data_IF_610590559770
#
_entry.id   IF_610590559770
#
_cell.length_a   1.000
_cell.length_b   1.000
_cell.length_c   1.000
_cell.angle_alpha   90.00
_cell.angle_beta   90.00
_cell.angle_gamma   90.00
#
_symmetry.space_group_name_H-M   'P 1'
#
loop_
_entity.id
_entity.type
_entity.pdbx_description
1 polymer ?
#
# COMPACT_ATOMS: atom_id res chain seq x y z
N UNK A 1 -3.42 0.85 11.77
CA UNK A 1 -4.07 1.97 10.86
C UNK A 1 -2.69 2.86 10.36
N UNK A 2 -2.64 3.73 10.58
CA UNK A 2 -1.60 5.13 10.32
C UNK A 2 -0.69 4.37 9.45
N UNK A 3 0.22 3.27 10.24
CA UNK A 3 1.44 2.74 9.45
C UNK A 3 1.00 1.88 8.35
N UNK A 4 -0.44 1.26 8.57
CA UNK A 4 0.00 0.38 7.20
C UNK A 4 -0.33 1.53 6.23
N UNK A 5 -1.26 2.49 6.55
CA UNK A 5 -1.60 3.16 5.03
C UNK A 5 -0.53 3.82 4.97
N UNK A 6 0.86 4.33 5.50
CA UNK A 6 2.16 4.83 4.76
C UNK A 6 2.95 3.79 4.27
N UNK A 7 2.62 2.20 4.66
CA UNK A 7 3.85 1.50 3.91
C UNK A 7 3.43 0.89 3.11
N UNK A 8 1.61 0.71 2.40
CA UNK A 8 1.07 -0.31 1.98
C UNK A 8 1.74 -0.49 0.69
N UNK A 9 2.19 0.54 -0.22
CA UNK A 9 2.66 0.68 -1.09
C UNK A 9 4.53 0.95 -1.54
N UNK A 10 5.37 0.41 -0.38
CA UNK A 10 6.55 0.61 -0.05
C UNK A 10 7.87 0.38 -1.16
N UNK A 11 6.62 -0.73 -1.79
CA UNK A 11 7.52 -1.69 -2.74
C UNK A 11 7.51 -1.41 -4.22
N UNK A 12 6.16 -0.19 -4.10
CA UNK A 12 5.84 0.27 -5.99
C UNK A 12 7.11 1.25 -6.42
N UNK A 13 8.02 1.80 -5.59
CA UNK A 13 9.08 2.49 -5.83
C UNK A 13 9.85 1.60 -6.93
N UNK A 14 9.72 2.25 -7.93
CA UNK A 14 11.22 1.66 -9.03
C UNK A 14 12.68 0.85 -8.14
N UNK A 15 13.20 1.74 -7.40
CA UNK A 15 14.21 1.04 -6.51
C UNK A 15 14.06 0.08 -5.68
N UNK A 16 12.99 -0.33 -5.38
CA UNK A 16 12.88 -1.55 -4.65
C UNK A 16 11.52 -2.75 -5.62
N UNK A 17 11.25 -2.30 -6.64
CA UNK A 17 11.00 -3.27 -7.97
C UNK A 17 11.80 -3.35 -8.60
N UNK A 18 12.77 -2.89 -8.75
CA UNK A 18 13.94 -3.79 -9.99
C UNK A 18 14.66 -3.94 -9.35
N UNK A 19 14.69 -4.26 -8.33
CA UNK A 19 15.68 -5.28 -7.35
C UNK A 19 15.51 -6.95 -6.96
N UNK A 20 16.60 -7.39 -8.11
CA UNK A 20 16.10 -8.78 -7.79
C UNK A 20 16.07 -9.58 -6.54
N UNK A 21 16.49 -8.87 -5.27
CA UNK A 21 16.14 -9.72 -4.13
C UNK A 21 14.35 -9.31 -3.85
N UNK A 22 13.98 -8.11 -4.49
CA UNK A 22 12.47 -8.26 -4.53
C UNK A 22 11.28 -9.01 -5.59
N UNK A 23 11.63 -9.98 -5.44
CA UNK A 23 10.71 -10.77 -6.87
C UNK A 23 9.36 -11.31 -6.25
N UNK A 24 9.21 -11.70 -5.14
CA UNK A 24 7.43 -11.58 -4.49
C UNK A 24 6.84 -10.31 -4.92
N UNK A 25 5.55 -11.03 -4.92
CA UNK A 25 4.42 -9.82 -4.85
C UNK A 25 4.51 -8.59 -4.08
N UNK A 26 4.62 -7.41 -4.73
CA UNK A 26 4.57 -6.16 -3.93
C UNK A 26 3.94 -6.00 -2.11
N UNK A 27 2.97 -6.89 -2.18
CA UNK A 27 1.95 -6.78 -1.41
C UNK A 27 3.21 -7.54 -0.07
N UNK A 28 3.29 -8.86 -0.36
CA UNK A 28 4.52 -10.13 0.45
C UNK A 28 5.39 -9.18 0.81
N UNK A 29 6.12 -8.83 -0.15
CA UNK A 29 7.53 -8.07 0.23
C UNK A 29 7.12 -6.83 0.84
N UNK A 30 6.23 -6.26 0.61
CA UNK A 30 5.97 -5.13 1.69
C UNK A 30 5.64 -5.44 2.85
N UNK A 31 4.70 -6.04 2.87
CA UNK A 31 4.92 -7.01 4.37
C UNK A 31 5.94 -7.21 5.05
N UNK A 32 6.95 -7.88 4.58
CA UNK A 32 8.32 -8.67 5.05
C UNK A 32 8.82 -6.87 5.18
N UNK A 33 8.71 -5.92 4.08
CA UNK A 33 9.87 -4.79 4.91
C UNK A 33 9.41 -4.12 5.91
N UNK A 34 7.97 -4.17 5.86
CA UNK A 34 7.70 -3.34 7.23
C UNK A 34 7.52 -3.87 8.41
N UNK A 35 7.92 -5.11 8.18
CA UNK A 35 8.16 -5.88 9.53
C UNK A 35 9.82 -5.68 10.13
N UNK A 36 10.45 -5.58 9.00
CA UNK A 36 11.99 -5.76 9.08
C UNK A 36 11.87 -3.89 9.85
N UNK A 37 11.17 -2.70 9.41
CA UNK A 37 11.26 -1.68 9.63
C UNK A 37 10.95 -1.34 10.84
N UNK A 38 9.64 -2.07 11.45
CA UNK A 38 9.14 -2.04 12.34
C UNK A 38 9.68 -2.59 14.24
N UNK A 39 10.11 -3.50 13.51
CA UNK A 39 11.46 -4.40 14.68
C UNK A 39 12.14 -3.97 14.89
N UNK A 40 12.37 -3.44 14.58
CA UNK A 40 13.98 -3.13 14.65
C UNK A 40 14.00 -1.73 14.58
N UNK A 41 15.23 -0.78 15.66
CA UNK A 41 15.67 0.66 15.52
C UNK A 41 16.23 0.68 13.80
N UNK A 42 15.74 2.27 13.32
CA UNK A 42 16.07 2.96 12.18
C UNK A 42 17.52 3.40 12.92
N UNK A 43 18.83 3.14 12.43
CA UNK A 43 19.84 4.10 12.50
C UNK A 43 19.35 5.64 12.18
N UNK A 44 19.56 6.45 13.25
CA UNK A 44 19.55 8.03 12.87
C UNK A 44 20.31 8.51 11.77
N UNK A 45 19.87 7.99 10.23
CA UNK A 45 20.90 8.60 9.30
C UNK A 45 20.22 9.90 8.91
N UNK A 46 21.31 10.67 8.93
CA UNK A 46 20.99 12.70 8.69
C UNK A 46 21.05 12.35 7.02
N UNK A 47 20.07 11.25 6.11
CA UNK A 47 20.30 10.83 4.45
C UNK A 47 18.98 10.66 4.16
N UNK A 48 18.50 11.57 2.94
CA UNK A 48 17.49 11.69 2.52
C UNK A 48 16.75 10.40 1.56
N UNK A 49 17.81 9.06 2.05
CA UNK A 49 17.35 8.00 1.56
C UNK A 49 17.32 6.85 2.60
N UNK A 50 16.08 6.42 2.06
CA UNK A 50 15.50 5.27 2.92
C UNK A 50 16.23 3.84 2.37
N UNK A 51 17.50 3.46 2.99
CA UNK A 51 18.44 2.37 2.83
C UNK A 51 17.60 0.96 3.12
N UNK A 52 16.47 0.51 2.37
CA UNK A 52 15.91 -0.84 2.79
C UNK A 52 17.28 -1.71 2.76
N UNK A 53 17.25 -2.92 3.86
CA UNK A 53 18.18 -4.44 3.25
C UNK A 53 19.70 -4.22 3.93
N UNK A 54 19.89 -2.96 4.18
CA UNK A 54 21.45 -2.73 4.50
C UNK A 54 21.80 -3.19 6.38
N UNK A 55 22.88 -4.23 5.92
CA UNK A 55 23.49 -4.97 7.76
C UNK A 55 23.60 -4.23 8.33
N UNK A 56 23.16 -3.11 9.24
CA UNK A 56 23.66 -2.33 9.76
C UNK A 56 23.97 -2.81 10.95
N UNK A 57 25.39 -3.01 11.77
CA UNK A 57 25.72 -4.19 12.67
C UNK A 57 25.42 -3.12 14.04
N UNK A 58 25.26 -1.88 14.20
CA UNK A 58 24.87 -0.65 15.16
C UNK A 58 23.55 -0.57 15.10
N UNK A 59 22.05 -1.25 15.95
CA UNK A 59 20.84 -1.06 15.73
C UNK A 59 20.65 -0.82 17.09
N UNK A 60 20.82 0.23 17.53
CA UNK A 60 20.43 0.29 19.10
C UNK A 60 18.58 0.93 19.36
N UNK A 61 18.26 0.53 20.13
CA UNK A 61 16.51 0.15 20.63
C UNK A 61 15.71 1.77 20.65
N UNK A 62 15.06 1.56 19.49
CA UNK A 62 13.46 2.72 19.33
C UNK A 62 12.81 2.75 20.53
N UNK A 63 12.91 4.29 20.94
CA UNK A 63 12.18 4.42 22.04
C UNK A 63 10.75 4.37 21.89
N UNK A 64 10.39 3.53 22.42
CA UNK A 64 9.21 2.49 22.38
C UNK A 64 8.66 1.24 21.12
N UNK A 65 9.40 0.27 20.98
CA UNK A 65 8.68 -0.42 19.94
C UNK A 65 7.55 -0.99 20.05
N UNK A 66 6.88 -0.64 18.88
CA UNK A 66 5.53 -1.01 18.62
C UNK A 66 5.65 -2.71 19.06
N UNK A 67 4.35 -3.15 19.81
CA UNK A 67 4.88 -4.70 20.21
C UNK A 67 4.42 -5.31 19.21
N UNK A 68 5.08 -6.86 19.51
CA UNK A 68 4.73 -7.67 17.73
C UNK A 68 3.90 -7.87 17.51
N UNK A 69 2.46 -7.45 18.49
CA UNK A 69 1.15 -7.82 17.95
C UNK A 69 0.88 -6.75 17.26
N UNK A 70 0.92 -5.36 17.50
CA UNK A 70 0.71 -4.29 16.38
C UNK A 70 1.75 -4.33 15.54
N UNK A 71 2.71 -4.79 14.90
CA UNK A 71 3.74 -5.14 14.51
C UNK A 71 3.07 -6.11 13.12
N UNK A 72 2.45 -7.40 13.94
CA UNK A 72 1.90 -8.51 13.20
C UNK A 72 0.64 -7.81 12.63
N UNK A 73 0.03 -6.68 13.23
CA UNK A 73 -1.82 -6.15 12.43
C UNK A 73 -1.13 -5.29 11.04
N UNK A 74 -0.21 -4.50 11.24
CA UNK A 74 0.28 -3.69 10.06
C UNK A 74 0.65 -4.70 9.12
N UNK A 75 1.56 -5.38 9.69
CA UNK A 75 2.27 -6.31 8.58
C UNK A 75 0.69 -7.00 7.82
N UNK A 76 -0.14 -7.88 8.24
CA UNK A 76 -1.38 -8.36 7.70
C UNK A 76 -2.04 -7.48 6.63
N UNK A 77 -2.26 -6.55 7.26
CA UNK A 77 -2.69 -5.46 6.78
C UNK A 77 -2.46 -5.06 5.55
N UNK A 78 -0.86 -5.01 5.07
CA UNK A 78 -0.20 -4.79 3.73
C UNK A 78 -0.27 -5.92 2.90
N UNK A 79 0.19 -7.23 3.35
CA UNK A 79 0.06 -8.64 2.70
C UNK A 79 -1.18 -8.22 2.21
N UNK A 80 -2.64 -8.09 2.95
CA UNK A 80 -4.22 -8.64 2.72
C UNK A 80 -4.22 -7.29 1.56
N UNK A 81 -3.95 -6.28 1.36
CA UNK A 81 -4.55 -5.01 1.24
C UNK A 81 -5.34 -4.65 0.04
N UNK A 82 -5.01 -5.81 -1.01
CA UNK A 82 -5.65 -5.95 -2.68
C UNK A 82 -6.70 -7.17 -2.37
N UNK A 83 -6.71 -7.60 -1.34
CA UNK A 83 -7.24 -9.42 -1.32
C UNK A 83 -8.54 -9.06 -1.16
N UNK A 84 -9.43 -8.09 -2.12
CA UNK A 84 -10.78 -7.25 -2.29
C UNK A 84 -12.10 -7.89 -2.62
N UNK A 85 -11.49 -9.93 -2.80
CA UNK A 85 -12.82 -10.14 -3.18
C UNK A 85 -13.08 -11.98 -2.79
N UNK A 86 -12.49 -12.35 -1.34
CA UNK A 86 -12.57 -13.27 -0.85
C UNK A 86 -13.46 -13.60 0.49
N UNK A 87 -14.60 -14.29 0.42
CA UNK A 87 -14.93 -14.13 1.90
C UNK A 87 -14.06 -14.72 3.10
N UNK A 88 -14.42 -13.85 4.43
CA UNK A 88 -13.16 -14.10 5.79
C UNK A 88 -13.67 -12.87 6.55
N UNK A 89 -12.58 -13.06 6.81
CA UNK A 89 -12.78 -12.25 8.24
C UNK A 89 -11.52 -11.10 8.32
N UNK A 90 -11.42 -10.09 8.41
CA UNK A 90 -9.34 -9.41 8.26
C UNK A 90 -10.02 -8.87 9.82
N UNK A 91 -8.95 -8.30 10.46
CA UNK A 91 -8.56 -7.26 11.57
C UNK A 91 -9.39 -6.13 11.25
N UNK A 92 -9.37 -5.09 11.74
CA UNK A 92 -9.60 -3.75 11.72
C UNK A 92 -8.93 -2.79 10.95
N UNK A 93 -7.71 -3.28 11.28
CA UNK A 93 -6.66 -2.47 10.49
C UNK A 93 -6.40 -3.35 8.86
N UNK A 94 -6.78 -3.94 8.76
CA UNK A 94 -6.35 -4.32 7.51
C UNK A 94 -8.29 -3.90 6.92
N UNK A 95 -9.33 -3.91 7.39
CA UNK A 95 -10.23 -4.12 7.11
C UNK A 95 -9.94 -2.02 6.79
N UNK A 96 -9.66 -1.33 7.40
CA UNK A 96 -9.64 0.17 7.36
C UNK A 96 -8.81 0.46 6.33
N UNK A 97 -7.54 -0.18 5.97
CA UNK A 97 -6.65 0.24 4.83
C UNK A 97 -7.60 -0.41 3.64
N UNK A 98 -8.12 -1.30 3.86
CA UNK A 98 -8.81 -2.03 2.08
C UNK A 98 -9.73 -0.91 1.83
N UNK A 99 -10.32 -0.62 2.79
CA UNK A 99 -11.78 0.56 2.91
C UNK A 99 -11.07 2.12 2.00
N UNK A 100 -9.48 2.61 2.75
CA UNK A 100 -9.03 3.79 1.93
C UNK A 100 -8.53 3.17 0.98
N UNK A 101 -7.87 2.49 -0.06
CA UNK A 101 -7.47 2.00 -1.14
C UNK A 101 -8.00 1.95 -2.09
N UNK A 102 -9.47 1.65 -1.57
CA UNK A 102 -10.54 1.36 -2.17
C UNK A 102 -11.08 2.38 -2.71
N UNK A 103 -11.12 3.22 -2.11
CA UNK A 103 -12.12 4.64 -2.37
C UNK A 103 -10.94 5.34 -3.07
N UNK A 104 -9.69 5.50 -2.38
CA UNK A 104 -8.31 6.06 -3.17
C UNK A 104 -8.34 5.43 -4.69
N UNK A 105 -8.07 4.68 -5.10
CA UNK A 105 -8.01 3.73 -6.64
C UNK A 105 -9.40 3.60 -6.97
N UNK A 106 -10.47 3.38 -6.65
CA UNK A 106 -11.13 2.68 -7.24
C UNK A 106 -12.45 3.76 -7.86
N UNK A 107 -12.32 4.98 -6.74
CA UNK A 107 -13.61 6.24 -6.64
C UNK A 107 -14.80 5.63 -5.97
N UNK A 108 -14.80 4.61 -5.05
CA UNK A 108 -16.13 3.83 -4.78
C UNK A 108 -16.59 2.83 -6.02
N UNK A 109 -15.91 2.15 -6.85
CA UNK A 109 -16.35 1.68 -7.59
C UNK A 109 -16.61 0.37 -6.96
N UNK A 110 -17.49 -0.43 -7.53
CA UNK A 110 -18.27 -1.62 -7.21
C UNK A 110 -17.80 -2.70 -6.11
N UNK A 111 -18.26 -2.47 -4.69
CA UNK A 111 -19.74 -2.22 -4.47
C UNK A 111 -19.55 -0.86 -4.26
N UNK A 112 -20.67 -0.17 -4.97
CA UNK A 112 -20.79 1.76 -5.37
C UNK A 112 -21.27 2.37 -3.59
N UNK A 113 -22.03 1.73 -2.84
CA UNK A 113 -21.79 1.55 -1.32
C UNK A 113 -20.54 2.42 -0.23
N UNK A 114 -19.31 1.86 -1.00
CA UNK A 114 -18.27 2.62 -0.20
C UNK A 114 -18.46 4.28 -0.20
N UNK A 115 -19.03 4.93 -0.84
CA UNK A 115 -18.94 6.02 -0.85
C UNK A 115 -20.24 6.73 0.05
N UNK A 116 -20.82 6.01 0.37
CA UNK A 116 -21.91 6.15 1.54
C UNK A 116 -21.05 6.16 3.23
N UNK A 117 -20.19 5.44 2.86
CA UNK A 117 -19.29 5.57 4.37
C UNK A 117 -18.62 6.86 4.58
N UNK A 118 -18.75 7.79 3.59
CA UNK A 118 -17.84 9.14 3.94
C UNK A 118 -19.18 9.70 3.37
N UNK A 119 -19.14 10.77 4.33
CA UNK A 119 -19.68 12.68 4.01
C UNK A 119 -18.43 12.86 2.64
N UNK A 120 -19.26 13.46 1.68
CA UNK A 120 -18.35 14.11 0.39
C UNK A 120 -17.69 15.19 1.00
N UNK A 121 -17.50 16.57 1.77
CA UNK A 121 -16.86 16.92 2.29
C UNK A 121 -15.51 16.32 2.98
N UNK A 122 -16.05 15.30 3.76
CA UNK A 122 -14.85 14.62 4.37
C UNK A 122 -13.87 14.37 3.13
N UNK A 123 -14.17 13.62 1.76
CA UNK A 123 -13.40 13.93 0.41
C UNK A 123 -12.82 14.69 -0.28
N UNK A 124 -13.82 15.90 -0.02
CA UNK A 124 -12.92 16.71 -0.70
C UNK A 124 -11.84 17.30 -0.30
N UNK A 125 -12.06 17.59 1.39
CA UNK A 125 -11.37 18.45 2.15
C UNK A 125 -10.25 17.18 2.18
N UNK A 126 -10.16 16.15 2.30
CA UNK A 126 -8.50 15.37 2.29
C UNK A 126 -8.10 15.63 0.79
N UNK A 127 -8.87 15.33 -0.63
CA UNK A 127 -8.17 15.97 -1.95
C UNK A 127 -7.51 17.10 -1.79
N UNK A 128 -8.34 18.11 -1.07
CA UNK A 128 -7.77 19.60 -1.16
C UNK A 128 -5.99 19.40 -0.25
N UNK A 129 -5.99 18.78 0.81
CA UNK A 129 -5.03 19.12 1.57
C UNK A 129 -3.76 18.20 1.13
N UNK A 130 -4.29 17.03 0.33
CA UNK A 130 -3.22 16.23 -0.34
C UNK A 130 -3.32 15.91 -1.69
N UNK A 131 -3.31 16.88 -2.51
CA UNK A 131 -3.92 16.61 -3.80
C UNK A 131 -3.07 15.59 -4.71
N UNK A 132 -3.41 15.49 -5.88
CA UNK A 132 -2.91 14.13 -6.52
C UNK A 132 -2.07 15.20 -7.45
N UNK A 133 -0.73 15.11 -7.94
CA UNK A 133 -0.28 15.73 -8.43
C UNK A 133 0.15 14.28 -9.83
N UNK A 134 0.73 15.09 -11.19
CA UNK A 134 0.89 14.53 -12.45
C UNK A 134 1.84 13.58 -12.11
N UNK A 135 2.18 13.55 -11.12
CA UNK A 135 3.92 12.57 -10.40
C UNK A 135 3.32 11.64 -9.84
N UNK A 136 2.34 11.64 -8.91
CA UNK A 136 1.77 10.36 -7.94
C UNK A 136 0.24 10.47 -8.08
N UNK A 137 0.09 10.72 -10.03
CA UNK A 137 -1.60 10.74 -10.76
C UNK A 137 -2.10 9.10 -10.63
N UNK A 138 -1.50 8.23 -10.62
CA UNK A 138 -1.49 6.60 -11.31
C UNK A 138 -0.54 5.55 -10.12
N UNK A 139 -1.71 5.42 -9.56
CA UNK A 139 -1.13 3.59 -9.27
C UNK A 139 -1.08 3.01 -10.07
N UNK A 140 -1.47 2.93 -11.58
CA UNK A 140 -1.65 2.20 -12.22
C UNK A 140 -0.31 1.66 -12.85
N UNK A 141 0.59 2.45 -13.41
CA UNK A 141 2.11 2.32 -13.74
C UNK A 141 3.02 1.42 -13.14
N UNK A 142 2.63 1.66 -11.77
CA UNK A 142 3.67 0.79 -11.09
C UNK A 142 3.38 -0.90 -10.78
N UNK A 143 2.06 -0.62 -10.91
CA UNK A 143 1.01 -2.39 -10.90
C UNK A 143 1.42 -2.74 -11.66
N UNK A 144 1.28 -2.01 -13.11
CA UNK A 144 1.53 -2.43 -14.51
C UNK A 144 3.04 -2.88 -14.85
N UNK A 145 3.95 -2.59 -14.02
CA UNK A 145 5.32 -2.64 -14.14
C UNK A 145 5.21 -4.02 -13.18
N UNK A 146 5.01 -3.81 -12.18
CA UNK A 146 4.93 -5.39 -11.21
C UNK A 146 4.82 -6.55 -12.33
N UNK A 147 3.28 -6.36 -13.08
CA UNK A 147 2.52 -7.46 -13.45
C UNK A 147 3.53 -8.07 -14.75
N UNK A 148 4.26 -6.98 -15.26
CA UNK A 148 5.16 -7.22 -16.32
C UNK A 148 6.88 -7.85 -15.96
N UNK A 149 7.24 -7.48 -14.82
CA UNK A 149 8.38 -8.15 -14.01
C UNK A 149 7.94 -9.66 -13.44
N UNK A 150 6.95 -9.09 -12.73
CA UNK A 150 6.26 -10.64 -11.91
C UNK A 150 5.05 -11.10 -12.09
N UNK A 151 5.15 -11.94 -13.76
CA UNK A 151 4.00 -12.24 -14.07
C UNK A 151 3.27 -13.74 -12.88
N UNK A 152 3.66 -14.00 -12.33
CA UNK A 152 2.72 -15.23 -11.25
C UNK A 152 2.82 -14.48 -10.16
N UNK A 153 2.66 -12.74 -9.69
CA UNK A 153 2.44 -12.14 -8.51
C UNK A 153 1.24 -12.21 -8.07
N UNK A 154 0.57 -11.64 -6.86
CA UNK A 154 -0.57 -11.69 -5.85
C UNK A 154 -1.33 -11.00 -6.63
N UNK A 155 -0.98 -10.06 -7.33
CA UNK A 155 -1.70 -8.86 -8.32
C UNK A 155 -2.35 -9.72 -9.69
N UNK A 156 -1.72 -10.73 -10.11
CA UNK A 156 -2.34 -11.60 -10.89
C UNK A 156 -3.58 -12.28 -10.31
N UNK A 157 -3.80 -12.24 -9.48
CA UNK A 157 -4.70 -13.20 -8.43
C UNK A 157 -6.08 -12.62 -8.40
N UNK A 158 -7.25 -13.14 -9.56
CA UNK A 158 -8.52 -12.11 -9.82
C UNK A 158 -8.62 -12.50 -11.19
N UNK A 159 -9.13 -12.92 -12.24
CA UNK A 159 -9.08 -13.10 -13.76
C UNK A 159 -9.41 -11.78 -14.21
N UNK A 160 -9.32 -10.36 -13.55
CA UNK A 160 -9.53 -9.02 -13.65
C UNK A 160 -8.25 -8.36 -13.63
N UNK A 161 -6.92 -8.40 -13.14
CA UNK A 161 -6.22 -7.45 -13.12
C UNK A 161 -6.03 -6.65 -14.20
N UNK A 162 -6.09 -6.33 -15.32
CA UNK A 162 -6.55 -6.15 -16.55
C UNK A 162 -7.43 -4.92 -16.37
N UNK A 163 -8.94 -5.40 -16.13
CA UNK A 163 -9.99 -4.70 -15.78
C UNK A 163 -9.97 -4.14 -14.23
N UNK A 164 -9.12 -3.99 -13.67
CA UNK A 164 -9.53 -3.64 -11.93
C UNK A 164 -8.00 -2.20 -12.46
N UNK A 165 -7.25 -2.55 -13.50
CA UNK A 165 -6.19 -1.60 -13.52
C UNK A 165 -6.92 -0.40 -14.81
N UNK A 166 -8.33 -0.79 -15.30
CA UNK A 166 -8.68 0.18 -16.55
C UNK A 166 -9.66 0.43 -15.59
N UNK A 167 -10.27 -0.15 -14.23
CA UNK A 167 -11.57 0.67 -13.21
C UNK A 167 -10.40 2.00 -12.67
N UNK A 168 -9.32 1.73 -12.28
CA UNK A 168 -8.55 2.52 -11.61
C UNK A 168 -8.08 3.67 -12.77
N UNK A 169 -7.95 3.41 -13.83
CA UNK A 169 -7.82 4.76 -14.53
C UNK A 169 -8.62 5.74 -15.15
N UNK A 170 -10.07 4.98 -15.00
CA UNK A 170 -11.41 5.38 -15.29
C UNK A 170 -11.88 6.22 -14.39
N UNK A 171 -11.10 6.31 -13.14
CA UNK A 171 -11.89 6.63 -11.61
C UNK A 171 -12.35 8.05 -12.13
N UNK A 172 -13.11 8.39 -11.58
CA UNK A 172 -13.91 9.65 -12.32
C UNK A 172 -13.40 11.05 -10.97
N UNK A 173 -12.53 10.49 -10.10
CA UNK A 173 -12.25 11.23 -8.67
C UNK A 173 -10.55 11.60 -8.77
N UNK A 174 -9.93 10.69 -10.24
CA UNK A 174 -9.17 11.68 -10.77
C UNK A 174 -9.00 12.95 -11.68
N UNK A 175 -10.15 13.08 -11.92
CA UNK A 175 -10.95 14.11 -13.16
C UNK A 175 -11.70 14.92 -11.98
N UNK A 176 -11.47 15.49 -10.54
CA UNK A 176 -12.43 16.27 -9.68
C UNK A 176 -11.09 17.33 -9.47
N UNK A 177 -10.66 18.47 -10.69
CA UNK A 177 -10.09 19.78 -10.40
C UNK A 177 -10.95 20.55 -10.12
#
# INVERSE_FOLDING_TARGET
>A
MWLAAMLHDVTLVPEVQDDLANQLSFQIQGGILAHEYLSYPQPQLTSNTLHWGTNSKNRSTPATPLSKYQIGEVVESIVLHTDTMQPGRLNLCAQATHLGIMLDALGGGPPADILRLWHPDTILNGAKEWPRTKENESLVEPLMRELEIKPGCQTTTGARAFPLLELMRSNPYFEMK
#
